data_IF_680883165001
#
_entry.id   IF_680883165001
#
_cell.length_a   1.000
_cell.length_b   1.000
_cell.length_c   1.000
_cell.angle_alpha   90.00
_cell.angle_beta   90.00
_cell.angle_gamma   90.00
#
_symmetry.space_group_name_H-M   'P 1'
#
loop_
_entity.id
_entity.type
_entity.pdbx_description
1 polymer ?
#
# COMPACT_ATOMS: atom_id res chain seq x y z
N UNK A 1 -40.97 25.29 22.24
CA UNK A 1 -40.90 23.87 21.69
C UNK A 1 -40.29 23.25 20.69
N UNK A 2 -40.46 24.24 19.81
CA UNK A 2 -39.61 24.17 18.35
C UNK A 2 -38.34 23.82 18.02
N UNK A 3 -37.45 24.77 19.03
CA UNK A 3 -36.35 25.08 18.90
C UNK A 3 -35.24 23.85 19.43
N UNK A 4 -35.57 23.05 20.29
CA UNK A 4 -34.84 21.69 21.10
C UNK A 4 -34.88 20.55 20.14
N UNK A 5 -36.03 20.73 19.24
CA UNK A 5 -36.01 19.53 18.46
C UNK A 5 -34.79 19.70 16.98
N UNK A 6 -34.92 20.53 16.25
CA UNK A 6 -33.70 20.85 15.36
C UNK A 6 -32.21 19.99 16.00
N UNK A 7 -32.16 20.34 17.11
CA UNK A 7 -30.60 20.49 17.55
C UNK A 7 -30.34 18.77 17.72
N UNK A 8 -31.67 18.18 17.83
CA UNK A 8 -30.94 16.80 18.06
C UNK A 8 -31.12 15.93 16.58
N UNK A 9 -31.86 16.65 15.70
CA UNK A 9 -31.46 15.78 14.32
C UNK A 9 -30.05 16.19 13.74
N UNK A 10 -29.84 16.73 13.82
CA UNK A 10 -27.77 17.53 13.61
C UNK A 10 -27.03 16.65 14.25
N UNK A 11 -26.99 16.33 15.68
CA UNK A 11 -26.30 15.66 16.39
C UNK A 11 -26.49 14.30 16.13
N UNK A 12 -27.47 13.55 15.78
CA UNK A 12 -27.67 12.16 14.51
C UNK A 12 -27.09 12.01 13.77
N UNK A 13 -27.12 13.13 12.96
CA UNK A 13 -25.95 13.19 11.15
C UNK A 13 -24.50 13.04 11.73
N UNK A 14 -24.10 13.11 12.78
CA UNK A 14 -22.38 13.12 12.56
C UNK A 14 -22.24 11.94 13.41
N UNK A 15 -23.68 11.18 14.01
CA UNK A 15 -22.98 9.78 14.81
C UNK A 15 -22.95 8.24 13.65
N UNK A 16 -23.35 8.88 12.23
CA UNK A 16 -22.98 8.09 11.20
C UNK A 16 -21.82 8.24 10.07
N UNK A 17 -21.27 8.91 10.33
CA UNK A 17 -19.80 9.75 9.89
C UNK A 17 -19.01 8.50 10.73
N UNK A 18 -18.74 8.45 11.76
CA UNK A 18 -17.53 8.32 12.11
C UNK A 18 -17.26 6.42 12.61
N UNK A 19 -18.24 5.67 11.74
CA UNK A 19 -17.38 4.14 11.69
C UNK A 19 -16.65 3.92 10.74
N UNK A 20 -15.27 3.50 10.67
CA UNK A 20 -14.32 2.66 9.67
C UNK A 20 -14.47 1.73 9.50
N UNK A 21 -14.33 1.26 8.29
CA UNK A 21 -14.68 0.50 7.54
C UNK A 21 -14.08 -1.41 8.75
N UNK A 22 -15.15 -1.88 9.57
CA UNK A 22 -15.25 -3.04 10.05
C UNK A 22 -14.00 -4.13 9.83
N UNK A 23 -13.24 -4.97 10.52
CA UNK A 23 -12.00 -5.73 10.08
C UNK A 23 -12.44 -6.50 9.14
N UNK A 24 -13.51 -7.06 9.10
CA UNK A 24 -14.47 -8.47 7.92
C UNK A 24 -13.91 -7.73 6.60
N UNK A 25 -14.35 -6.23 6.65
CA UNK A 25 -14.66 -4.96 5.04
C UNK A 25 -12.88 -5.04 4.73
N UNK A 26 -12.42 -4.70 5.80
CA UNK A 26 -10.34 -4.45 5.12
C UNK A 26 -10.07 -5.68 4.87
N UNK A 27 -10.16 -6.59 5.13
CA UNK A 27 -9.69 -7.59 4.61
C UNK A 27 -10.57 -8.35 3.41
N UNK A 28 -11.84 -8.26 2.91
CA UNK A 28 -12.53 -7.87 1.71
C UNK A 28 -12.23 -6.93 0.79
N UNK A 29 -11.75 -5.92 1.18
CA UNK A 29 -10.98 -4.54 0.02
C UNK A 29 -9.97 -5.06 0.28
N UNK A 30 -9.17 -5.84 0.81
CA UNK A 30 -7.41 -6.58 0.55
C UNK A 30 -7.65 -7.63 -0.63
N UNK A 31 -8.57 -8.31 -0.23
CA UNK A 31 -8.83 -9.58 -0.76
C UNK A 31 -9.30 -9.33 -2.79
N UNK A 32 -9.86 -7.61 -2.98
CA UNK A 32 -9.97 -7.00 -3.83
C UNK A 32 -9.31 -6.79 -4.57
N UNK A 33 -8.13 -6.22 -4.19
CA UNK A 33 -6.65 -5.84 -5.05
C UNK A 33 -6.20 -6.86 -6.02
N UNK A 34 -5.50 -6.30 -7.16
CA UNK A 34 -4.91 -7.52 -7.50
C UNK A 34 -3.55 -7.52 -7.44
N UNK A 35 -2.95 -6.41 -6.94
CA UNK A 35 -1.62 -6.19 -5.82
C UNK A 35 -1.20 -5.85 -4.87
N UNK A 36 -0.66 -6.16 -4.02
CA UNK A 36 -0.51 -5.46 -2.02
C UNK A 36 1.19 -4.35 -3.04
N UNK A 37 1.21 -3.21 -2.35
CA UNK A 37 2.53 -3.02 -2.44
C UNK A 37 2.67 -2.47 -0.47
N UNK A 38 3.52 -3.40 -0.17
CA UNK A 38 3.48 -3.23 1.42
C UNK A 38 4.87 -2.53 1.60
N UNK A 39 5.11 -1.73 2.20
CA UNK A 39 6.14 -1.07 2.85
C UNK A 39 6.24 -1.39 4.21
N UNK A 40 7.98 -1.54 4.46
CA UNK A 40 7.99 -2.56 5.68
C UNK A 40 9.05 -2.18 6.25
N UNK A 41 9.82 -1.76 7.54
CA UNK A 41 11.15 -1.72 7.57
C UNK A 41 12.36 -3.08 7.68
N UNK A 42 12.89 -3.65 7.07
CA UNK A 42 13.84 -4.69 7.29
C UNK A 42 15.36 -3.72 7.23
N UNK A 43 15.88 -4.84 8.22
CA UNK A 43 17.32 -4.23 8.81
C UNK A 43 18.23 -4.99 7.48
N UNK A 44 19.16 -4.12 7.26
CA UNK A 44 20.33 -4.39 6.76
C UNK A 44 19.83 -5.18 5.07
N UNK A 45 18.82 -4.63 4.77
CA UNK A 45 18.04 -5.37 3.22
C UNK A 45 17.52 -3.76 2.78
N UNK A 46 17.83 -3.65 1.39
CA UNK A 46 18.07 -2.30 0.51
C UNK A 46 17.15 -2.92 -0.97
N UNK A 47 16.92 -4.09 -1.07
CA UNK A 47 15.97 -4.82 -2.20
C UNK A 47 14.10 -4.76 -1.68
N UNK A 48 13.52 -4.75 -2.29
CA UNK A 48 11.91 -4.86 -3.17
C UNK A 48 11.58 -6.35 -3.35
N UNK A 49 10.83 -7.55 -2.69
CA UNK A 49 10.81 -8.42 -2.68
C UNK A 49 9.52 -8.91 -3.68
N UNK A 50 9.51 -9.42 -4.82
CA UNK A 50 7.58 -9.69 -5.13
C UNK A 50 7.50 -11.45 -4.82
N UNK A 51 6.57 -11.66 -4.43
CA UNK A 51 6.39 -12.56 -3.97
C UNK A 51 4.55 -13.14 -4.32
N UNK A 52 4.14 -13.86 -5.14
CA UNK A 52 2.33 -14.01 -5.61
C UNK A 52 2.25 -12.61 -6.18
N UNK A 53 1.50 -12.06 -5.37
CA UNK A 53 1.01 -10.76 -5.62
C UNK A 53 1.31 -9.30 -5.30
N UNK A 54 2.20 -9.67 -3.99
CA UNK A 54 2.43 -8.78 -3.34
C UNK A 54 4.14 -8.59 -3.76
N UNK A 55 4.16 -7.31 -3.50
CA UNK A 55 5.88 -6.46 -3.55
C UNK A 55 5.84 -5.74 -2.32
N UNK A 56 6.78 -6.46 -1.37
CA UNK A 56 7.77 -6.27 -0.37
C UNK A 56 8.32 -4.97 -0.59
N UNK A 57 8.14 -4.06 -0.15
CA UNK A 57 9.02 -2.54 -0.36
C UNK A 57 10.03 -2.31 0.85
N UNK A 58 10.72 -2.31 1.02
CA UNK A 58 11.69 -1.86 1.75
C UNK A 58 12.07 0.36 1.86
N UNK A 59 11.38 0.11 3.18
CA UNK A 59 11.92 1.59 3.38
C UNK A 59 12.73 2.28 3.02
N UNK A 60 13.89 1.97 2.97
CA UNK A 60 15.17 2.54 2.58
C UNK A 60 14.86 2.37 0.69
N UNK A 61 14.06 2.21 0.06
CA UNK A 61 13.78 2.56 -1.44
C UNK A 61 12.66 3.64 -1.16
N UNK A 62 11.75 3.82 -0.26
CA UNK A 62 10.58 4.97 -0.06
C UNK A 62 11.96 6.05 0.34
N UNK A 63 12.74 6.10 1.17
CA UNK A 63 12.82 7.84 1.61
C UNK A 63 14.18 8.10 1.01
N UNK A 64 14.25 7.40 -0.15
CA UNK A 64 15.56 8.50 -0.75
C UNK A 64 14.40 9.71 -1.66
N UNK A 65 15.25 10.39 -2.08
CA UNK A 65 14.56 11.77 -2.67
C UNK A 65 14.13 11.26 -4.31
N UNK A 66 14.55 10.37 -4.97
CA UNK A 66 14.56 9.59 -5.99
C UNK A 66 13.90 8.51 -5.73
N UNK A 67 12.72 7.36 -5.90
CA UNK A 67 12.82 6.34 -6.03
C UNK A 67 13.64 5.06 -6.91
N UNK A 68 13.64 5.61 -8.37
CA UNK A 68 14.83 5.12 -9.15
C UNK A 68 16.33 5.09 -8.79
N UNK A 69 17.00 4.42 -9.27
CA UNK A 69 16.44 2.80 -9.57
C UNK A 69 16.00 2.02 -8.55
N UNK A 70 14.43 1.44 -8.81
CA UNK A 70 13.97 0.89 -8.00
C UNK A 70 14.40 -1.14 -8.26
N UNK A 71 15.28 -1.16 -7.11
CA UNK A 71 15.75 -2.74 -6.77
C UNK A 71 14.47 -3.79 -6.46
N UNK A 72 14.24 -4.47 -7.50
CA UNK A 72 13.56 -5.62 -7.16
C UNK A 72 13.53 -7.25 -7.39
N UNK A 73 13.36 -8.06 -6.49
CA UNK A 73 13.96 -9.50 -6.74
C UNK A 73 12.46 -10.22 -6.83
N UNK A 74 12.13 -10.97 -7.12
CA UNK A 74 10.71 -11.78 -7.77
C UNK A 74 11.02 -13.08 -7.15
N UNK A 75 10.47 -13.81 -5.81
CA UNK A 75 10.89 -15.26 -5.56
C UNK A 75 9.45 -15.78 -6.19
N UNK A 76 9.81 -17.12 -5.66
CA UNK A 76 8.37 -18.12 -5.61
C UNK A 76 8.22 -18.01 -3.91
N UNK A 77 6.65 -18.08 -3.78
CA UNK A 77 5.82 -18.01 -2.64
C UNK A 77 6.41 -19.88 -1.84
N UNK A 78 6.90 -20.51 -2.75
CA UNK A 78 6.92 -22.05 -2.27
C UNK A 78 8.31 -21.97 -1.51
N UNK A 79 8.80 -21.12 -2.05
CA UNK A 79 10.43 -21.16 -1.98
C UNK A 79 11.13 -19.91 -1.77
N UNK A 80 10.91 -19.34 -1.06
CA UNK A 80 11.50 -18.00 -1.01
C UNK A 80 13.02 -17.48 -0.49
N UNK A 81 13.55 -18.95 0.19
CA UNK A 81 15.14 -18.60 0.61
C UNK A 81 16.00 -18.73 -0.39
N UNK A 82 15.32 -18.95 -1.74
CA UNK A 82 16.01 -19.31 -2.87
C UNK A 82 17.06 -17.89 -3.02
N UNK A 83 18.17 -17.46 -3.56
CA UNK A 83 18.52 -16.48 -4.33
C UNK A 83 18.22 -16.49 -5.42
N UNK A 84 17.47 -15.49 -5.85
CA UNK A 84 17.13 -15.04 -7.56
C UNK A 84 17.90 -13.46 -7.33
N UNK A 85 17.98 -13.48 -9.15
CA UNK A 85 18.38 -12.29 -9.17
C UNK A 85 17.49 -10.94 -9.03
N UNK A 86 18.49 -9.80 -8.94
CA UNK A 86 17.87 -8.64 -8.61
C UNK A 86 17.63 -7.67 -9.95
N UNK A 87 16.15 -7.13 -10.16
CA UNK A 87 15.79 -6.53 -11.46
C UNK A 87 16.09 -4.96 -10.93
N UNK A 88 16.68 -4.26 -11.82
CA UNK A 88 17.01 -2.98 -11.79
C UNK A 88 15.88 -2.25 -12.55
N UNK A 89 14.85 -1.26 -12.30
CA UNK A 89 14.00 -0.42 -13.04
C UNK A 89 14.32 0.67 -12.57
N UNK A 90 14.54 1.33 -13.45
CA UNK A 90 15.32 2.73 -13.74
C UNK A 90 14.50 3.67 -14.25
N UNK A 91 13.18 3.46 -13.96
CA UNK A 91 11.98 4.51 -14.43
C UNK A 91 10.84 4.01 -14.38
N UNK A 92 10.05 4.67 -13.97
CA UNK A 92 8.24 4.53 -13.76
C UNK A 92 7.92 3.40 -14.86
N UNK A 93 7.84 3.60 -15.98
CA UNK A 93 7.53 3.09 -17.19
C UNK A 93 8.27 1.64 -16.75
N UNK A 94 9.72 1.10 -16.35
CA UNK A 94 9.94 0.21 -16.55
C UNK A 94 9.35 -0.96 -15.51
N UNK A 95 9.20 0.09 -14.13
CA UNK A 95 8.09 -0.75 -12.78
C UNK A 95 6.99 -0.91 -13.47
N UNK A 96 6.00 -0.13 -14.06
CA UNK A 96 4.51 -0.15 -14.47
C UNK A 96 4.61 -1.88 -15.22
N UNK A 97 5.75 -1.83 -16.11
CA UNK A 97 5.32 -3.03 -17.23
C UNK A 97 6.04 -4.71 -16.31
N UNK A 98 6.96 -3.91 -15.03
CA UNK A 98 7.19 -4.85 -13.94
C UNK A 98 5.84 -5.80 -13.68
N UNK A 99 5.48 -4.66 -13.38
CA UNK A 99 3.94 -5.00 -12.15
C UNK A 99 3.09 -5.63 -13.21
N UNK A 100 2.87 -5.47 -14.46
CA UNK A 100 1.62 -6.12 -15.55
C UNK A 100 2.28 -7.06 -15.71
N UNK A 101 3.56 -7.37 -16.13
CA UNK A 101 4.15 -9.20 -16.24
C UNK A 101 3.50 -9.65 -15.20
N UNK A 102 3.78 -9.04 -13.97
CA UNK A 102 3.74 -10.45 -12.82
C UNK A 102 2.38 -10.42 -12.17
N UNK A 103 1.22 -9.63 -12.70
CA UNK A 103 -0.12 -9.10 -12.40
C UNK A 103 -0.88 -9.20 -13.27
N UNK A 104 -1.94 -10.12 -13.31
CA UNK A 104 -3.03 -9.83 -14.81
C UNK A 104 -4.29 -9.86 -13.89
N UNK A 105 -5.68 -9.14 -14.46
CA UNK A 105 -5.60 -7.64 -14.27
C UNK A 105 -4.03 -7.05 -13.04
N UNK A 106 -4.71 -5.77 -13.88
CA UNK A 106 -3.49 -4.74 -12.98
C UNK A 106 -3.75 -3.51 -12.77
N UNK A 107 -5.30 -3.64 -11.97
CA UNK A 107 -6.35 -2.48 -11.89
C UNK A 107 -6.76 -2.10 -10.76
N UNK A 108 -6.57 -2.53 -9.94
CA UNK A 108 -6.64 -2.69 -7.99
C UNK A 108 -5.47 -2.87 -7.49
N UNK A 109 -5.30 -1.46 -6.44
CA UNK A 109 -3.75 -1.63 -6.00
C UNK A 109 -4.66 -1.52 -4.11
N UNK A 110 -3.59 -2.83 -3.49
CA UNK A 110 -3.57 -1.80 -1.98
C UNK A 110 -2.33 -1.27 -1.57
N UNK A 111 -2.13 -0.28 -0.93
CA UNK A 111 -0.75 0.54 -0.38
C UNK A 111 -0.86 -0.03 1.18
N UNK A 112 -0.12 -0.65 1.09
CA UNK A 112 0.21 -1.38 2.67
C UNK A 112 1.18 -0.40 3.77
N UNK A 113 1.06 -0.10 4.86
CA UNK A 113 1.90 0.68 5.53
C UNK A 113 2.18 -0.07 6.62
N UNK A 114 3.70 -0.78 7.22
CA UNK A 114 3.52 -1.81 8.08
C UNK A 114 3.33 -0.94 9.37
N UNK A 115 3.58 -1.55 10.69
CA UNK A 115 3.47 -0.83 11.81
C UNK A 115 5.09 -0.78 12.16
N UNK A 116 6.42 -1.42 11.76
CA UNK A 116 7.76 -0.70 11.93
C UNK A 116 8.07 -0.10 11.02
N UNK A 117 7.72 0.73 10.15
CA UNK A 117 8.14 1.30 8.97
C UNK A 117 8.73 3.17 9.46
N UNK A 118 8.39 3.17 10.84
CA UNK A 118 8.89 4.23 11.97
C UNK A 118 10.14 4.08 12.71
N UNK A 119 10.69 3.34 12.05
CA UNK A 119 12.02 2.59 12.63
C UNK A 119 13.31 2.86 11.70
N UNK A 120 12.96 3.30 10.32
CA UNK A 120 13.41 3.76 9.29
C UNK A 120 13.39 5.94 9.48
N UNK A 121 15.07 6.07 9.49
CA UNK A 121 15.33 7.16 9.85
C UNK A 121 14.92 8.55 8.82
N UNK A 122 14.29 9.35 8.40
CA UNK A 122 13.33 10.24 7.43
C UNK A 122 12.40 9.15 6.91
N UNK A 123 11.76 8.18 7.40
CA UNK A 123 10.72 8.08 7.09
C UNK A 123 9.40 9.10 7.02
N UNK A 124 8.69 9.43 6.36
CA UNK A 124 7.46 10.08 6.35
C UNK A 124 6.62 9.21 5.56
N UNK A 125 5.47 9.10 6.07
CA UNK A 125 4.65 7.87 5.84
C UNK A 125 3.42 8.65 4.79
N UNK A 126 3.36 10.30 4.56
CA UNK A 126 2.80 11.06 3.78
C UNK A 126 3.39 11.42 2.22
N UNK A 127 4.60 10.79 2.39
CA UNK A 127 5.41 11.44 1.31
C UNK A 127 5.33 9.97 0.80
N UNK A 128 5.82 8.66 1.18
CA UNK A 128 5.74 7.74 0.72
C UNK A 128 4.32 6.85 -0.07
N UNK A 129 3.21 7.50 0.59
CA UNK A 129 1.73 7.39 0.00
C UNK A 129 1.46 8.25 -1.21
N UNK A 130 2.34 9.35 -1.16
CA UNK A 130 2.28 10.06 -2.14
C UNK A 130 3.14 9.89 -3.49
N UNK A 131 4.35 9.43 -2.83
CA UNK A 131 5.41 8.67 -3.77
C UNK A 131 4.70 7.65 -4.69
N UNK A 132 4.14 6.80 -3.79
CA UNK A 132 3.55 5.72 -4.42
C UNK A 132 2.04 5.34 -4.86
N UNK A 133 1.17 6.43 -4.41
CA UNK A 133 0.00 7.06 -5.80
C UNK A 133 0.10 7.72 -6.86
N UNK A 134 1.84 8.35 -6.58
CA UNK A 134 2.06 9.25 -8.02
C UNK A 134 2.28 8.29 -8.71
N UNK A 135 3.24 7.06 -8.70
CA UNK A 135 3.54 5.76 -9.37
C UNK A 135 2.25 5.43 -10.08
N UNK A 136 1.64 4.62 -9.05
CA UNK A 136 0.11 3.76 -9.62
C UNK A 136 -0.80 4.66 -10.56
N UNK A 137 -0.87 5.63 -10.00
CA UNK A 137 -1.90 6.88 -10.93
C UNK A 137 -1.71 6.48 -12.42
N UNK A 138 -0.52 6.95 -12.70
CA UNK A 138 -0.45 6.83 -14.12
C UNK A 138 -1.53 5.34 -15.03
N UNK A 139 -1.43 4.14 -13.87
CA UNK A 139 -2.04 2.81 -14.40
C UNK A 139 -3.76 3.51 -15.00
N UNK A 140 -3.98 3.58 -16.56
CA UNK A 140 -5.69 3.90 -16.96
C UNK A 140 -6.60 3.21 -15.87
N UNK A 141 -7.46 3.34 -15.71
CA UNK A 141 -8.45 2.93 -15.25
C UNK A 141 -8.35 2.21 -13.26
N UNK A 142 -6.85 2.82 -12.76
CA UNK A 142 -6.89 1.91 -11.99
C UNK A 142 -7.29 2.93 -10.14
N UNK A 143 -6.99 2.06 -9.43
CA UNK A 143 -8.12 2.38 -8.04
C UNK A 143 -6.95 1.74 -7.04
N UNK A 144 -6.79 2.85 -6.17
CA UNK A 144 -5.88 2.51 -4.33
C UNK A 144 -6.78 2.71 -3.81
N UNK A 145 -6.37 1.80 -2.61
CA UNK A 145 -6.50 1.71 -1.08
C UNK A 145 -5.60 1.45 -0.52
N UNK A 146 -5.49 2.71 0.08
CA UNK A 146 -4.76 2.32 1.65
C UNK A 146 -4.89 1.46 2.95
N UNK A 147 -3.91 0.92 3.55
CA UNK A 147 -4.50 0.51 4.30
C UNK A 147 -3.25 0.46 5.54
N UNK A 148 -3.54 0.01 6.78
CA UNK A 148 -2.53 0.03 7.79
C UNK A 148 -2.47 -0.85 8.68
N UNK A 149 -1.11 -1.58 8.70
CA UNK A 149 -0.61 -2.75 9.30
C UNK A 149 -0.64 -2.47 10.67
N UNK A 150 -0.86 -3.66 11.81
CA UNK A 150 -0.31 -3.76 13.09
C UNK A 150 -0.54 -5.09 13.84
N UNK A 151 0.25 -5.81 14.34
CA UNK A 151 0.57 -7.18 14.10
C UNK A 151 -0.04 -7.98 13.44
N UNK A 152 0.13 -8.43 12.19
CA UNK A 152 0.64 -8.79 11.19
C UNK A 152 -1.00 -8.85 10.48
N UNK A 153 -1.94 -7.77 10.87
CA UNK A 153 -3.35 -7.31 10.40
C UNK A 153 -3.25 -6.27 10.47
N UNK A 154 -4.21 -5.78 9.04
CA UNK A 154 -4.66 -4.83 9.25
C UNK A 154 -5.80 -4.01 9.65
N UNK A 155 -4.99 -2.63 9.83
CA UNK A 155 -6.63 -2.28 11.15
C UNK A 155 -7.03 -0.94 10.58
N UNK A 156 -6.84 -0.53 9.50
CA UNK A 156 -7.37 0.32 8.47
C UNK A 156 -7.69 0.67 7.30
N UNK A 157 -8.24 1.12 6.59
CA UNK A 157 -8.12 1.35 5.25
C UNK A 157 -9.15 2.68 5.11
N UNK A 158 -8.30 3.17 3.92
CA UNK A 158 -9.13 4.60 3.08
C UNK A 158 -8.53 4.05 1.73
N UNK A 159 -10.00 4.47 0.94
CA UNK A 159 -9.50 4.80 -0.54
C UNK A 159 -9.18 5.90 -0.92
N UNK A 160 -7.97 5.84 -1.94
CA UNK A 160 -7.19 6.80 -2.37
C UNK A 160 -7.84 7.65 -3.73
N UNK A 161 -7.99 6.69 -4.66
CA UNK A 161 -8.81 7.21 -5.89
C UNK A 161 -9.67 6.14 -6.72
#
# INVERSE_FOLDING_TARGET
MNKLLLSFIVLFSFALIACGPSRTQIQEMSSACDALIEVRYVQNDSIAIFVGNTLFVNTQQIVRDEIFPFLVSKRNPNDIDIPTATTVLNNKEEFINYLKSSVSPLTSFGIVIGENVSNEIGFSEEEAIQKLTGLLSSIEGGTAVLFHEKGGQLIKAKKLY
#
